data_IF_178412260629
#
_entry.id   IF_178412260629
#
_cell.length_a   1.000
_cell.length_b   1.000
_cell.length_c   1.000
_cell.angle_alpha   90.00
_cell.angle_beta   90.00
_cell.angle_gamma   90.00
#
_symmetry.space_group_name_H-M   'P 1'
#
loop_
_entity.id
_entity.type
_entity.pdbx_description
1 polymer ?
#
# COMPACT_ATOMS: atom_id res chain seq x y z
N UNK A 1 51.92 21.85 9.78
CA UNK A 1 50.72 22.61 9.78
C UNK A 1 49.22 21.78 9.72
N UNK A 2 48.34 21.30 10.74
CA UNK A 2 47.48 20.13 10.00
C UNK A 2 46.23 21.03 10.85
N UNK A 3 45.40 21.75 10.14
CA UNK A 3 44.11 22.49 10.16
C UNK A 3 42.88 21.40 10.17
N UNK A 4 42.75 21.60 11.71
CA UNK A 4 41.52 20.70 12.46
C UNK A 4 40.24 21.64 12.34
N UNK A 5 39.30 21.24 11.03
CA UNK A 5 38.23 21.77 10.59
C UNK A 5 37.26 21.12 11.57
N UNK A 6 36.74 21.73 12.72
CA UNK A 6 35.52 21.08 13.67
C UNK A 6 33.91 21.40 13.32
N UNK A 7 33.66 20.53 12.32
CA UNK A 7 32.36 20.85 11.59
C UNK A 7 31.43 20.08 12.77
N UNK A 8 30.89 21.52 13.32
CA UNK A 8 29.70 21.05 14.27
C UNK A 8 28.35 20.58 13.63
N UNK A 9 27.87 19.68 13.93
CA UNK A 9 26.61 19.29 13.30
C UNK A 9 25.78 19.64 14.29
N UNK A 10 24.61 20.58 13.78
CA UNK A 10 23.41 20.65 14.56
C UNK A 10 22.18 19.63 14.18
N UNK A 11 22.16 19.29 15.31
CA UNK A 11 20.77 18.05 14.97
C UNK A 11 19.55 18.91 15.08
N UNK A 12 19.33 19.34 13.76
CA UNK A 12 17.89 20.11 13.59
C UNK A 12 16.86 18.84 14.36
N UNK A 13 15.83 18.58 15.41
CA UNK A 13 15.13 17.74 15.74
C UNK A 13 13.86 17.90 14.67
N UNK A 14 13.85 17.16 13.41
CA UNK A 14 12.18 17.79 12.80
C UNK A 14 11.77 16.62 13.36
N UNK A 15 10.38 17.68 14.32
CA UNK A 15 9.08 17.60 14.44
C UNK A 15 8.50 16.67 13.72
N UNK A 16 7.87 15.17 13.66
CA UNK A 16 6.64 14.98 13.08
C UNK A 16 5.64 15.36 13.75
N UNK A 17 4.73 16.48 12.55
CA UNK A 17 3.60 16.90 13.50
C UNK A 17 2.06 15.92 12.65
N UNK A 18 1.68 15.07 13.66
CA UNK A 18 0.44 14.74 13.14
C UNK A 18 -0.27 15.24 11.98
N UNK A 19 0.03 14.98 10.90
CA UNK A 19 -1.15 15.38 9.42
C UNK A 19 -2.76 14.95 9.65
N UNK A 20 -3.59 15.73 9.80
CA UNK A 20 -5.00 15.33 9.66
C UNK A 20 -5.16 15.25 8.07
N UNK A 21 -5.65 14.50 7.68
CA UNK A 21 -6.18 14.33 6.27
C UNK A 21 -7.97 13.89 6.51
N UNK A 22 -8.37 14.86 5.50
CA UNK A 22 -10.14 13.90 5.24
C UNK A 22 -10.45 12.94 4.55
N UNK A 23 -11.59 12.01 4.93
CA UNK A 23 -11.82 10.58 4.81
C UNK A 23 -11.96 11.10 2.90
N UNK A 24 -12.52 11.73 2.21
CA UNK A 24 -12.61 11.83 0.82
C UNK A 24 -11.12 11.91 0.27
N UNK A 25 -10.29 12.74 0.69
CA UNK A 25 -8.87 12.64 -0.10
C UNK A 25 -8.18 11.49 0.63
N UNK A 26 -8.00 10.85 1.78
CA UNK A 26 -7.42 9.63 2.12
C UNK A 26 -8.02 8.69 1.12
N UNK A 27 -9.68 8.53 1.11
CA UNK A 27 -9.61 7.59 0.48
C UNK A 27 -9.29 7.33 -1.74
N UNK A 28 -9.31 8.57 -2.10
CA UNK A 28 -9.18 9.13 -3.43
C UNK A 28 -7.48 8.94 -3.68
N UNK A 29 -6.43 8.96 -2.32
CA UNK A 29 -5.52 8.69 -2.50
C UNK A 29 -5.39 6.93 -2.57
N UNK A 30 -6.04 6.00 -1.72
CA UNK A 30 -5.63 5.08 -1.40
C UNK A 30 -6.62 4.19 -2.90
N UNK A 31 -7.64 5.03 -3.52
CA UNK A 31 -7.34 4.44 -5.18
C UNK A 31 -6.90 4.43 -6.15
N UNK A 32 -5.72 5.09 -6.15
CA UNK A 32 -4.39 5.43 -6.79
C UNK A 32 -3.14 5.00 -6.46
N UNK A 33 -2.79 5.10 -5.18
CA UNK A 33 -1.81 4.27 -4.61
C UNK A 33 -1.72 3.28 -4.37
N UNK A 34 -2.27 2.13 -3.79
CA UNK A 34 -2.67 1.00 -3.63
C UNK A 34 -2.56 0.49 -4.90
N UNK A 35 -3.11 0.45 -5.69
CA UNK A 35 -2.94 -0.88 -6.87
C UNK A 35 -1.84 -0.23 -7.99
N UNK A 36 -1.04 0.90 -7.79
CA UNK A 36 0.02 1.01 -7.91
C UNK A 36 0.61 0.40 -7.16
N UNK A 37 1.10 0.59 -5.78
CA UNK A 37 1.90 0.13 -4.83
C UNK A 37 1.99 -1.54 -5.35
N UNK A 38 1.35 -2.16 -5.62
CA UNK A 38 0.61 -3.93 -5.61
C UNK A 38 1.47 -4.25 -7.03
N UNK A 39 1.30 -3.24 -7.85
CA UNK A 39 1.47 -3.59 -9.32
C UNK A 39 2.80 -3.14 -9.45
N UNK A 40 4.16 -2.96 -8.67
CA UNK A 40 5.28 -2.49 -9.10
C UNK A 40 5.76 -4.10 -9.78
N UNK A 41 7.28 -3.46 -10.47
CA UNK A 41 7.48 -4.81 -10.99
C UNK A 41 8.07 -6.06 -9.80
N UNK A 42 8.54 -5.68 -8.50
CA UNK A 42 9.11 -6.11 -7.53
C UNK A 42 7.95 -7.14 -6.65
N UNK A 43 6.84 -6.57 -6.85
CA UNK A 43 5.77 -7.15 -6.00
C UNK A 43 5.49 -8.40 -6.47
N UNK A 44 4.52 -8.98 -4.89
CA UNK A 44 4.46 -9.74 -5.49
C UNK A 44 3.05 -10.25 -6.23
N UNK A 45 2.14 -9.69 -6.40
CA UNK A 45 1.70 -9.52 -7.46
C UNK A 45 1.42 -9.27 -9.15
N UNK A 46 2.56 -9.09 -9.51
CA UNK A 46 3.58 -8.90 -10.58
C UNK A 46 4.76 -9.67 -10.97
N UNK A 47 5.17 -10.30 -9.73
CA UNK A 47 5.68 -11.88 -9.75
C UNK A 47 5.39 -12.99 -9.64
N UNK A 48 3.88 -13.05 -8.81
CA UNK A 48 3.32 -14.21 -8.94
C UNK A 48 2.14 -14.63 -9.95
N UNK A 49 1.48 -13.49 -10.60
CA UNK A 49 0.58 -13.97 -11.60
C UNK A 49 0.93 -13.84 -12.96
N UNK A 50 0.86 -14.78 -13.73
CA UNK A 50 0.86 -14.46 -15.52
C UNK A 50 0.06 -13.21 -15.64
N UNK A 51 0.25 -12.03 -15.66
CA UNK A 51 -0.47 -10.61 -15.78
C UNK A 51 0.04 -9.36 -16.53
N UNK A 52 -0.33 -8.68 -17.05
CA UNK A 52 0.45 -7.30 -17.56
C UNK A 52 0.52 -6.08 -16.54
N UNK A 53 1.06 -5.36 -16.32
CA UNK A 53 1.22 -3.87 -15.25
C UNK A 53 -0.29 -3.34 -15.30
N UNK A 54 -0.87 -3.15 -16.48
CA UNK A 54 -2.07 -3.10 -17.07
C UNK A 54 -2.90 -3.52 -16.36
N UNK A 55 -3.42 -5.20 -16.37
CA UNK A 55 -3.96 -6.24 -16.33
C UNK A 55 -4.00 -6.05 -14.83
N UNK A 56 -2.69 -5.93 -14.09
CA UNK A 56 -2.89 -5.85 -12.61
C UNK A 56 -3.39 -4.65 -11.68
N UNK A 57 -2.70 -3.66 -12.45
CA UNK A 57 -3.42 -2.36 -11.75
C UNK A 57 -5.04 -1.97 -11.94
N UNK A 58 -5.60 -2.34 -13.61
CA UNK A 58 -6.69 -2.84 -13.44
C UNK A 58 -7.78 -3.47 -12.41
N UNK A 59 -7.44 -4.82 -12.10
CA UNK A 59 -7.52 -5.52 -11.35
C UNK A 59 -7.70 -5.35 -9.90
N UNK A 60 -6.00 -4.68 -9.55
CA UNK A 60 -5.86 -3.90 -8.11
C UNK A 60 -6.35 -2.53 -7.54
N UNK A 61 -7.31 -2.27 -8.86
CA UNK A 61 -8.00 -0.60 -8.55
C UNK A 61 -9.73 -1.06 -8.05
N UNK A 62 -10.15 -2.11 -8.97
CA UNK A 62 -11.32 -2.91 -8.85
C UNK A 62 -11.52 -3.37 -7.58
N UNK A 63 -10.61 -4.50 -7.10
CA UNK A 63 -10.44 -4.53 -5.62
C UNK A 63 -10.49 -3.64 -4.75
N UNK A 64 -9.34 -2.51 -4.83
CA UNK A 64 -9.36 -1.86 -3.87
C UNK A 64 -10.74 -0.50 -3.73
N UNK A 65 -11.42 -0.47 -4.84
CA UNK A 65 -12.47 0.29 -4.99
C UNK A 65 -13.54 -0.30 -3.87
N UNK A 66 -13.64 -1.93 -4.08
CA UNK A 66 -14.52 -2.61 -2.91
C UNK A 66 -14.39 -2.84 -2.29
N UNK A 67 -13.37 -3.11 -1.61
CA UNK A 67 -12.85 -2.96 -0.04
C UNK A 67 -12.81 -1.75 0.46
N UNK A 68 -12.77 -0.54 0.04
CA UNK A 68 -13.01 1.00 0.33
C UNK A 68 -14.28 1.07 0.66
N UNK A 69 -15.18 0.40 -0.12
CA UNK A 69 -16.85 0.88 -0.01
C UNK A 69 -17.04 -0.16 1.16
N UNK A 70 -16.63 -1.01 1.22
CA UNK A 70 -17.14 -2.54 2.16
C UNK A 70 -16.76 -1.74 3.72
N UNK A 71 -15.18 -1.14 3.81
CA UNK A 71 -14.75 -0.29 4.73
C UNK A 71 -15.44 1.28 5.07
N UNK A 72 -16.30 1.40 4.25
CA UNK A 72 -16.45 2.83 4.22
C UNK A 72 -17.24 4.01 5.78
N UNK A 73 -18.03 2.71 6.43
CA UNK A 73 -18.89 2.94 7.27
C UNK A 73 -17.84 3.06 8.55
N UNK A 74 -16.93 2.41 8.63
CA UNK A 74 -16.14 2.32 9.29
C UNK A 74 -14.64 2.84 9.84
N UNK A 75 -14.53 3.87 8.54
CA UNK A 75 -13.22 4.68 8.31
C UNK A 75 -13.49 6.14 9.16
N UNK A 76 -13.16 6.55 9.60
CA UNK A 76 -13.44 8.10 10.56
C UNK A 76 -13.43 9.02 9.75
N UNK A 77 -14.15 10.64 9.82
CA UNK A 77 -14.31 11.45 8.45
C UNK A 77 -12.88 12.05 8.76
N UNK A 78 -12.32 12.37 9.68
CA UNK A 78 -11.00 12.79 9.62
C UNK A 78 -9.94 11.70 10.41
N UNK A 79 -8.76 11.26 9.50
CA UNK A 79 -7.68 10.63 9.60
C UNK A 79 -6.14 11.29 9.99
N UNK A 80 -5.94 10.99 11.27
CA UNK A 80 -5.18 11.72 12.02
C UNK A 80 -3.56 10.27 11.08
N UNK A 81 -2.71 10.75 10.56
CA UNK A 81 -1.39 10.05 10.01
C UNK A 81 0.07 10.42 10.90
N UNK A 82 0.61 9.70 10.92
CA UNK A 82 0.08 8.03 9.73
C UNK A 82 -0.12 7.15 10.76
N UNK A 83 -0.53 7.24 11.90
CA UNK A 83 -1.31 6.57 12.37
C UNK A 83 -2.80 5.84 11.86
N UNK A 84 -3.20 6.37 11.38
CA UNK A 84 -4.98 5.93 11.11
C UNK A 84 -4.71 5.49 9.79
N UNK A 85 -4.08 6.14 8.91
CA UNK A 85 -3.24 5.76 7.41
C UNK A 85 -2.94 4.19 7.49
N UNK A 86 -1.82 3.99 8.56
CA UNK A 86 -1.68 2.78 8.34
C UNK A 86 -2.61 1.80 9.12
N UNK A 87 -3.71 2.02 9.89
CA UNK A 87 -4.27 0.95 10.43
C UNK A 87 -5.74 0.95 9.24
N UNK A 88 -5.78 1.73 8.56
CA UNK A 88 -6.78 1.65 7.52
C UNK A 88 -6.33 1.06 6.27
N UNK A 89 -5.34 1.78 6.01
CA UNK A 89 -4.18 1.02 4.56
C UNK A 89 -4.32 -0.20 5.11
N UNK A 90 -3.91 -0.69 6.17
CA UNK A 90 -4.05 -2.21 6.10
C UNK A 90 -4.98 -3.02 6.05
N UNK A 91 -5.92 -2.77 6.68
CA UNK A 91 -6.80 -3.40 6.04
C UNK A 91 -7.57 -3.27 5.03
N UNK A 92 -7.42 -2.02 3.90
CA UNK A 92 -7.64 -2.09 2.67
C UNK A 92 -7.13 -2.93 1.69
N UNK A 93 -5.55 -2.74 2.37
CA UNK A 93 -4.56 -3.65 1.52
C UNK A 93 -4.93 -5.24 1.83
N UNK A 94 -5.28 -5.81 3.20
CA UNK A 94 -5.69 -7.04 3.60
C UNK A 94 -6.56 -7.77 2.59
N UNK A 95 -7.66 -6.57 2.50
CA UNK A 95 -9.54 -6.72 1.99
C UNK A 95 -8.98 -7.38 0.32
N UNK A 96 -8.21 -6.05 -0.72
CA UNK A 96 -8.03 -5.80 -1.96
C UNK A 96 -6.59 -6.98 -2.28
N UNK A 97 -6.05 -7.29 -1.19
CA UNK A 97 -4.73 -8.62 -1.98
C UNK A 97 -5.75 -9.60 -1.98
N UNK A 98 -7.13 -9.80 -1.33
CA UNK A 98 -7.01 -11.05 -0.76
C UNK A 98 -8.03 -11.59 -2.22
N UNK A 99 -9.01 -10.15 -2.35
CA UNK A 99 -9.81 -10.14 -3.82
C UNK A 99 -8.88 -10.57 -4.83
N UNK A 100 -7.47 -9.90 -4.96
CA UNK A 100 -7.19 -9.91 -5.87
C UNK A 100 -6.67 -11.12 -6.46
N UNK A 101 -5.84 -12.26 -5.41
CA UNK A 101 -5.47 -13.52 -5.32
C UNK A 101 -7.01 -14.59 -5.88
N UNK A 102 -8.48 -14.37 -5.44
CA UNK A 102 -9.55 -15.05 -5.45
C UNK A 102 -9.56 -14.74 -6.88
N UNK A 103 -9.35 -13.33 -7.63
CA UNK A 103 -10.11 -13.34 -9.12
C UNK A 103 -9.04 -13.47 -9.83
N UNK A 104 -7.66 -13.57 -9.46
CA UNK A 104 -6.76 -14.68 -10.76
C UNK A 104 -6.08 -15.43 -10.10
N UNK A 105 -6.93 -16.07 -9.16
CA UNK A 105 -6.28 -17.82 -8.72
C UNK A 105 -5.83 -18.40 -10.32
N UNK A 106 -6.49 -18.65 -11.20
CA UNK A 106 -5.99 -19.39 -12.39
C UNK A 106 -4.77 -19.15 -12.94
N UNK A 107 -4.38 -17.65 -12.81
CA UNK A 107 -3.11 -17.02 -13.34
C UNK A 107 -1.93 -17.27 -12.74
N UNK A 108 -2.63 -17.44 -11.24
CA UNK A 108 -1.01 -17.82 -10.58
C UNK A 108 0.26 -18.84 -11.18
N UNK A 109 1.16 -18.32 -10.60
CA UNK A 109 2.37 -18.90 -11.09
C UNK A 109 2.78 -20.24 -10.09
N UNK A 110 2.42 -21.74 -10.42
CA UNK A 110 2.66 -22.65 -9.40
C UNK A 110 4.35 -22.68 -9.31
N UNK A 111 4.77 -22.04 -7.93
CA UNK A 111 6.29 -22.33 -7.26
C UNK A 111 5.92 -22.53 -5.92
N UNK A 112 6.82 -22.42 -4.94
CA UNK A 112 6.73 -22.54 -3.62
C UNK A 112 7.07 -21.30 -3.01
N UNK A 113 6.99 -19.82 -3.83
CA UNK A 113 6.55 -18.37 -3.67
C UNK A 113 5.25 -17.81 -3.17
N UNK A 114 5.20 -19.07 -5.12
CA UNK A 114 4.12 -18.00 -5.38
C UNK A 114 2.60 -18.77 -4.14
N UNK A 115 2.58 -20.47 -4.04
CA UNK A 115 1.96 -20.86 -3.33
C UNK A 115 1.92 -20.59 -2.02
N UNK A 116 2.87 -19.78 -1.57
CA UNK A 116 2.89 -19.12 0.01
C UNK A 116 2.41 -17.97 0.10
N UNK A 117 1.11 -17.81 0.58
CA UNK A 117 0.26 -16.53 0.67
C UNK A 117 0.59 -15.71 1.75
N UNK A 118 1.59 -16.21 2.76
CA UNK A 118 2.08 -14.98 3.96
C UNK A 118 3.51 -14.25 2.93
N UNK A 119 3.41 -14.11 2.02
CA UNK A 119 4.86 -13.71 1.15
C UNK A 119 4.31 -12.63 0.61
N UNK A 120 3.09 -11.73 1.07
CA UNK A 120 2.24 -10.61 0.83
C UNK A 120 1.01 -10.16 1.55
N UNK A 121 1.12 -10.82 2.86
CA UNK A 121 0.23 -10.97 4.17
C UNK A 121 0.87 -9.98 4.67
#
# INVERSE_FOLDING_TARGET
MKNIIFTTLLLASVSIQAQEVSKEQWVAGMKTALPAHFCQQAQYFRQCFNVTAIECEEVAASTTRICLNELNSQIPITLVQPRDGTMWGSKVGACAGTAYETSLIRKRIANDKCNNISNWQ
#
